data_IF_487133050474
#
_entry.id   IF_487133050474
#
_cell.length_a   1.000
_cell.length_b   1.000
_cell.length_c   1.000
_cell.angle_alpha   90.00
_cell.angle_beta   90.00
_cell.angle_gamma   90.00
#
_symmetry.space_group_name_H-M   'P 1'
#
loop_
_entity.id
_entity.type
_entity.pdbx_description
1 polymer ?
#
# COMPACT_ATOMS: atom_id res chain seq x y z
N UNK A 1 -39.94 41.25 20.06
CA UNK A 1 -41.35 40.86 18.99
C UNK A 1 -41.07 39.18 18.06
N UNK A 2 -42.44 39.53 17.38
CA UNK A 2 -42.61 38.15 16.20
C UNK A 2 -41.78 36.93 16.21
N UNK A 3 -42.34 35.86 16.46
CA UNK A 3 -43.19 35.02 15.82
C UNK A 3 -43.37 34.59 14.29
N UNK A 4 -43.82 33.70 13.88
CA UNK A 4 -44.06 32.43 14.32
C UNK A 4 -43.84 31.08 13.16
N UNK A 5 -43.65 29.92 13.61
CA UNK A 5 -44.26 28.72 13.40
C UNK A 5 -44.72 28.10 11.94
N UNK A 6 -44.41 26.66 11.43
CA UNK A 6 -44.54 25.47 11.93
C UNK A 6 -44.16 24.33 11.59
N UNK A 7 -44.04 22.83 11.26
CA UNK A 7 -44.54 22.49 11.96
C UNK A 7 -45.33 21.53 10.77
N UNK A 8 -45.17 19.93 10.16
CA UNK A 8 -44.60 18.71 10.72
C UNK A 8 -45.38 17.30 11.33
N UNK A 9 -45.33 16.62 10.33
CA UNK A 9 -45.66 14.78 10.93
C UNK A 9 -45.40 14.07 9.62
N UNK A 10 -45.83 12.89 10.42
CA UNK A 10 -45.12 11.53 9.48
C UNK A 10 -45.93 10.03 9.71
N UNK A 11 -45.30 8.98 9.18
CA UNK A 11 -46.40 8.21 7.78
C UNK A 11 -47.31 8.08 7.65
N UNK A 12 -47.96 6.54 7.89
CA UNK A 12 -47.43 4.94 7.62
C UNK A 12 -47.91 4.32 6.72
N UNK A 13 -47.72 3.07 6.93
CA UNK A 13 -47.94 1.56 6.27
C UNK A 13 -47.98 1.55 4.62
N UNK A 14 -48.65 0.31 4.24
CA UNK A 14 -47.73 -1.02 4.29
C UNK A 14 -47.85 -2.18 3.33
N UNK A 15 -46.80 -3.27 3.44
CA UNK A 15 -47.14 -4.83 3.31
C UNK A 15 -47.76 -5.49 1.74
N UNK A 16 -47.11 -6.79 1.62
CA UNK A 16 -47.10 -7.86 0.81
C UNK A 16 -46.60 -7.64 -0.68
N UNK A 17 -46.52 -9.03 -1.14
CA UNK A 17 -46.22 -10.21 -1.73
C UNK A 17 -47.41 -11.05 -2.86
N UNK A 18 -46.73 -11.50 -3.10
CA UNK A 18 -45.88 -12.74 -3.51
C UNK A 18 -46.09 -13.53 -5.07
N UNK A 19 -44.91 -14.65 -5.34
CA UNK A 19 -45.10 -15.08 -6.64
C UNK A 19 -44.91 -14.52 -8.03
N UNK A 20 -43.73 -15.69 -8.91
CA UNK A 20 -43.08 -16.83 -9.24
C UNK A 20 -44.37 -17.79 -10.28
N UNK A 21 -43.46 -18.21 -11.06
CA UNK A 21 -44.12 -19.00 -12.48
C UNK A 21 -44.18 -18.35 -13.68
N UNK A 22 -43.30 -18.43 -14.44
CA UNK A 22 -42.64 -19.84 -15.58
C UNK A 22 -43.38 -20.00 -16.14
N UNK A 23 -43.66 -19.91 -17.24
CA UNK A 23 -43.91 -20.98 -18.88
C UNK A 23 -42.72 -20.61 -19.72
N UNK A 24 -42.79 -21.63 -20.79
CA UNK A 24 -41.17 -22.04 -21.35
C UNK A 24 -41.71 -22.23 -23.08
N UNK A 25 -40.95 -22.75 -23.71
CA UNK A 25 -41.81 -23.48 -24.92
C UNK A 25 -41.45 -22.82 -26.42
N UNK A 26 -40.05 -23.03 -26.90
CA UNK A 26 -39.16 -23.36 -28.30
C UNK A 26 -39.71 -22.88 -29.44
N UNK A 27 -38.55 -22.61 -29.98
CA UNK A 27 -38.30 -22.82 -31.69
C UNK A 27 -38.83 -22.29 -33.15
N UNK A 28 -37.96 -21.78 -33.82
CA UNK A 28 -37.05 -22.37 -35.07
C UNK A 28 -36.60 -20.99 -35.60
N UNK A 29 -35.69 -21.12 -36.15
CA UNK A 29 -34.74 -22.01 -36.96
C UNK A 29 -34.90 -21.81 -38.56
N UNK A 30 -34.07 -21.43 -39.54
CA UNK A 30 -33.71 -21.09 -40.33
C UNK A 30 -32.66 -19.28 -40.48
N UNK A 31 -31.62 -19.56 -41.08
CA UNK A 31 -31.03 -20.18 -42.48
C UNK A 31 -31.26 -18.55 -43.54
N UNK A 32 -29.94 -18.03 -43.96
CA UNK A 32 -28.75 -18.47 -44.51
C UNK A 32 -27.71 -17.26 -44.19
N UNK A 33 -26.27 -18.00 -44.15
CA UNK A 33 -24.76 -17.39 -44.93
C UNK A 33 -25.42 -16.12 -46.02
N UNK A 34 -24.51 -15.14 -46.18
CA UNK A 34 -22.76 -15.01 -45.96
C UNK A 34 -22.52 -13.89 -45.87
N UNK A 35 -21.37 -13.74 -45.10
CA UNK A 35 -20.22 -12.56 -45.68
C UNK A 35 -20.51 -11.28 -45.84
N UNK A 36 -20.31 -10.11 -45.69
CA UNK A 36 -19.18 -9.73 -44.61
C UNK A 36 -19.48 -8.62 -43.58
N UNK A 37 -17.72 -8.81 -42.48
CA UNK A 37 -17.71 -7.75 -41.95
C UNK A 37 -16.44 -7.32 -41.64
N UNK A 38 -16.11 -6.45 -41.09
CA UNK A 38 -15.80 -5.65 -40.14
C UNK A 38 -15.48 -4.42 -39.71
N UNK A 39 -16.67 -3.61 -39.01
CA UNK A 39 -15.97 -1.87 -38.32
C UNK A 39 -17.49 -1.73 -37.75
N UNK A 40 -17.09 -0.46 -36.84
CA UNK A 40 -18.36 0.28 -36.16
C UNK A 40 -19.29 -0.36 -35.56
N UNK A 41 -18.98 -1.45 -34.59
CA UNK A 41 -20.12 -1.48 -33.88
C UNK A 41 -19.55 -0.31 -32.69
N UNK A 42 -20.20 -0.52 -31.55
CA UNK A 42 -20.82 0.97 -30.76
C UNK A 42 -21.13 1.93 -30.92
N UNK A 43 -22.41 2.22 -30.91
CA UNK A 43 -22.85 3.94 -30.41
C UNK A 43 -24.41 3.86 -30.68
N UNK A 44 -25.50 2.71 -29.85
CA UNK A 44 -26.57 2.43 -29.62
C UNK A 44 -27.08 2.09 -28.50
N UNK A 45 -26.38 2.54 -27.21
CA UNK A 45 -27.10 1.81 -26.18
C UNK A 45 -27.09 2.99 -24.92
N UNK A 46 -27.83 4.09 -25.48
CA UNK A 46 -28.88 5.40 -24.41
C UNK A 46 -29.46 5.52 -25.49
N UNK A 47 -30.61 5.77 -24.19
CA UNK A 47 -31.87 6.39 -25.02
C UNK A 47 -32.89 5.16 -25.60
N UNK A 48 -32.79 4.38 -24.63
CA UNK A 48 -34.69 3.48 -25.23
C UNK A 48 -34.99 2.70 -23.83
N UNK A 49 -35.58 2.64 -22.79
CA UNK A 49 -36.31 2.19 -21.99
C UNK A 49 -37.46 2.97 -21.11
N UNK A 50 -38.36 2.08 -20.66
CA UNK A 50 -39.72 2.38 -20.11
C UNK A 50 -40.53 3.33 -21.07
N UNK A 51 -41.39 2.92 -21.98
CA UNK A 51 -42.65 1.92 -21.43
C UNK A 51 -43.23 1.33 -22.62
N UNK A 52 -44.50 0.60 -22.26
CA UNK A 52 -45.22 -0.42 -22.84
C UNK A 52 -46.92 -0.26 -22.73
N UNK A 53 -47.66 -1.02 -23.05
CA UNK A 53 -49.01 -1.27 -23.17
C UNK A 53 -50.03 -0.36 -23.15
N UNK A 54 -51.19 -0.58 -23.47
CA UNK A 54 -52.80 -0.54 -23.17
C UNK A 54 -52.87 0.79 -24.25
N UNK A 55 -53.93 0.68 -24.96
CA UNK A 55 -55.27 1.57 -25.23
C UNK A 55 -55.90 1.78 -24.85
N UNK A 56 -57.31 2.70 -24.96
CA UNK A 56 -57.54 2.93 -25.93
C UNK A 56 -58.67 4.44 -26.24
N UNK A 57 -58.55 4.70 -27.38
CA UNK A 57 -59.81 5.40 -28.51
C UNK A 57 -58.86 6.94 -28.53
N UNK A 58 -59.86 7.42 -29.59
CA UNK A 58 -59.96 8.83 -29.92
C UNK A 58 -58.59 9.99 -31.12
N UNK A 59 -59.16 9.63 -31.93
CA UNK A 59 -58.40 11.18 -32.71
C UNK A 59 -57.73 12.20 -32.68
N UNK A 60 -56.77 12.43 -33.10
CA UNK A 60 -56.99 13.78 -34.71
C UNK A 60 -55.55 13.17 -35.14
N UNK A 61 -55.14 13.38 -36.30
CA UNK A 61 -54.33 13.48 -37.60
C UNK A 61 -53.38 14.66 -37.63
N UNK A 62 -52.37 14.58 -37.12
CA UNK A 62 -51.57 15.78 -37.25
C UNK A 62 -50.32 15.14 -38.15
N UNK A 63 -50.35 15.38 -39.53
CA UNK A 63 -49.01 15.01 -40.44
C UNK A 63 -47.62 15.83 -40.38
N UNK A 64 -47.27 15.88 -40.09
CA UNK A 64 -45.75 16.83 -39.27
C UNK A 64 -44.79 16.07 -40.51
N UNK A 65 -44.40 17.07 -41.35
CA UNK A 65 -43.80 16.70 -42.59
C UNK A 65 -41.87 16.92 -42.16
N UNK A 66 -41.41 15.44 -42.05
CA UNK A 66 -39.84 15.74 -41.66
C UNK A 66 -39.52 16.45 -43.19
N UNK A 67 -38.83 17.70 -43.23
CA UNK A 67 -38.25 18.16 -43.83
C UNK A 67 -36.78 19.33 -42.75
N UNK A 68 -36.11 18.00 -42.45
CA UNK A 68 -35.05 19.57 -41.52
C UNK A 68 -33.56 18.85 -41.96
N UNK A 69 -33.33 17.73 -42.52
CA UNK A 69 -32.07 17.25 -42.08
C UNK A 69 -31.03 17.29 -43.31
N UNK A 70 -31.77 17.80 -44.32
CA UNK A 70 -30.84 18.29 -45.33
C UNK A 70 -29.85 19.66 -45.58
N UNK A 71 -30.55 20.81 -44.72
CA UNK A 71 -30.13 21.80 -44.47
C UNK A 71 -28.88 21.83 -43.36
N UNK A 72 -29.16 21.05 -42.43
CA UNK A 72 -27.93 20.97 -41.34
C UNK A 72 -26.77 19.51 -41.21
N UNK A 73 -26.87 18.68 -42.08
CA UNK A 73 -26.15 18.14 -42.83
C UNK A 73 -25.64 18.35 -44.07
N UNK A 74 -25.48 19.74 -44.38
CA UNK A 74 -25.43 20.61 -45.47
C UNK A 74 -24.22 21.70 -44.64
N UNK A 75 -25.01 22.22 -43.54
CA UNK A 75 -24.08 22.88 -42.88
C UNK A 75 -22.88 22.56 -42.40
N UNK A 76 -23.10 21.03 -41.29
CA UNK A 76 -21.92 20.11 -40.40
C UNK A 76 -20.96 19.58 -41.38
N UNK A 77 -21.25 19.55 -43.13
CA UNK A 77 -20.12 19.33 -43.71
C UNK A 77 -19.29 20.32 -44.72
N UNK A 78 -20.15 21.34 -44.41
CA UNK A 78 -19.15 22.91 -45.09
C UNK A 78 -18.42 23.04 -43.47
N UNK A 79 -18.84 23.14 -41.92
CA UNK A 79 -18.08 24.19 -41.43
C UNK A 79 -17.12 22.99 -40.40
N UNK A 80 -17.30 21.88 -40.38
CA UNK A 80 -16.45 20.94 -39.69
C UNK A 80 -15.40 20.99 -40.31
N UNK A 81 -15.07 20.83 -41.49
CA UNK A 81 -13.26 20.89 -41.54
C UNK A 81 -12.66 22.55 -40.93
N UNK A 82 -13.64 23.68 -41.14
CA UNK A 82 -12.77 25.05 -40.86
C UNK A 82 -12.49 24.40 -39.22
N UNK A 83 -13.96 23.88 -38.71
CA UNK A 83 -13.64 23.72 -37.10
C UNK A 83 -12.52 23.47 -36.76
N UNK A 84 -12.11 21.59 -37.24
CA UNK A 84 -11.10 21.01 -37.10
C UNK A 84 -9.81 21.62 -37.50
N UNK A 85 -9.58 22.23 -38.21
CA UNK A 85 -8.62 23.22 -38.89
C UNK A 85 -8.16 24.46 -37.73
N UNK A 86 -9.40 24.97 -37.17
CA UNK A 86 -9.47 25.97 -36.01
C UNK A 86 -8.65 25.15 -34.79
N UNK A 87 -9.16 23.91 -34.38
CA UNK A 87 -8.90 23.11 -33.14
C UNK A 87 -7.45 22.58 -33.25
N UNK A 88 -7.02 22.18 -34.64
CA UNK A 88 -5.52 21.94 -34.91
C UNK A 88 -4.43 22.94 -34.84
N UNK A 89 -4.94 24.69 -35.32
CA UNK A 89 -4.38 25.39 -35.25
C UNK A 89 -4.09 25.98 -33.65
N UNK A 90 -4.85 25.65 -32.75
CA UNK A 90 -4.86 25.99 -31.34
C UNK A 90 -3.94 25.17 -30.52
N UNK A 91 -4.25 24.06 -30.81
CA UNK A 91 -3.31 22.89 -30.44
C UNK A 91 -1.62 23.50 -30.83
N UNK A 92 -1.59 23.63 -32.22
CA UNK A 92 0.18 23.84 -32.73
C UNK A 92 0.13 25.03 -31.83
N UNK A 93 -0.74 26.29 -31.90
CA UNK A 93 -0.17 27.68 -31.03
C UNK A 93 0.28 27.49 -29.45
N UNK A 94 -0.63 26.37 -28.80
CA UNK A 94 -0.51 26.05 -27.90
C UNK A 94 0.74 25.32 -27.70
N UNK A 95 1.09 24.01 -28.46
CA UNK A 95 2.32 23.67 -28.58
C UNK A 95 3.84 25.00 -29.05
N UNK A 96 3.19 25.73 -29.54
CA UNK A 96 4.36 26.98 -29.67
C UNK A 96 4.77 28.31 -28.41
N UNK A 97 3.49 28.03 -27.84
CA UNK A 97 3.77 29.21 -26.27
C UNK A 97 4.23 28.32 -25.57
N UNK A 98 3.47 27.17 -25.41
CA UNK A 98 4.29 26.46 -24.22
C UNK A 98 4.78 25.06 -24.98
N UNK A 99 6.71 25.18 -25.57
CA UNK A 99 7.09 24.49 -25.97
C UNK A 99 7.19 23.38 -25.16
N UNK A 100 7.26 22.40 -25.20
CA UNK A 100 7.19 20.89 -24.42
C UNK A 100 8.80 21.26 -23.75
N UNK A 101 8.77 21.59 -22.50
CA UNK A 101 10.20 21.38 -21.58
C UNK A 101 10.23 19.94 -21.34
N UNK A 102 11.38 19.46 -22.32
CA UNK A 102 11.94 18.12 -22.28
C UNK A 102 12.56 18.40 -20.66
N UNK A 103 12.25 17.46 -19.82
CA UNK A 103 12.78 17.55 -18.67
C UNK A 103 14.05 17.05 -18.77
N UNK A 104 14.94 18.22 -18.75
CA UNK A 104 16.66 17.88 -19.00
C UNK A 104 16.77 16.97 -18.01
N UNK A 105 16.72 15.88 -18.38
CA UNK A 105 17.41 14.52 -17.34
C UNK A 105 18.50 14.63 -17.31
N UNK A 106 19.03 15.28 -15.86
CA UNK A 106 20.51 14.86 -15.75
C UNK A 106 20.57 13.76 -15.12
N UNK A 107 21.62 13.08 -15.79
CA UNK A 107 21.95 11.48 -15.91
C UNK A 107 21.90 11.13 -14.34
N UNK A 108 21.04 10.33 -14.02
CA UNK A 108 20.90 10.44 -12.28
C UNK A 108 22.17 9.56 -11.95
N UNK A 109 22.77 9.72 -10.84
CA UNK A 109 24.08 9.79 -10.14
C UNK A 109 24.09 8.46 -10.06
N UNK A 110 24.90 7.69 -10.98
CA UNK A 110 24.78 5.90 -10.77
C UNK A 110 25.80 5.83 -9.39
N UNK A 111 25.26 4.65 -8.51
CA UNK A 111 26.37 4.33 -7.37
C UNK A 111 26.86 2.80 -7.77
N UNK A 112 27.81 2.78 -7.59
CA UNK A 112 28.55 1.15 -8.06
C UNK A 112 29.35 0.36 -6.62
N UNK A 113 28.69 -0.44 -6.79
CA UNK A 113 29.59 -1.61 -5.83
C UNK A 113 29.75 -2.67 -6.37
N UNK A 114 31.13 -3.31 -6.30
CA UNK A 114 31.23 -5.03 -6.43
C UNK A 114 30.50 -5.49 -4.90
N UNK A 115 30.52 -7.23 -5.32
CA UNK A 115 29.80 -8.11 -4.33
C UNK A 115 30.97 -8.75 -3.74
N UNK A 116 30.98 -9.85 -3.10
CA UNK A 116 32.34 -10.51 -3.10
C UNK A 116 32.89 -11.48 -3.87
N UNK A 117 32.29 -11.68 -5.18
CA UNK A 117 32.61 -11.87 -6.14
C UNK A 117 33.11 -11.94 -7.18
N UNK A 118 33.40 -10.00 -7.26
CA UNK A 118 33.65 -8.99 -7.97
C UNK A 118 32.70 -8.35 -9.19
N UNK A 119 31.32 -9.16 -9.03
CA UNK A 119 30.49 -8.41 -9.71
C UNK A 119 29.56 -7.09 -9.26
N UNK A 120 29.96 -6.49 -10.23
CA UNK A 120 29.62 -4.86 -10.68
C UNK A 120 27.96 -4.66 -10.55
N UNK A 121 27.53 -4.56 -9.48
CA UNK A 121 26.01 -3.85 -9.17
C UNK A 121 26.17 -2.25 -9.66
N UNK A 122 25.06 -1.57 -10.17
CA UNK A 122 24.85 -0.37 -10.30
C UNK A 122 23.17 -0.20 -10.32
N UNK A 123 23.77 0.94 -9.31
CA UNK A 123 21.83 1.19 -8.95
C UNK A 123 21.80 2.71 -9.09
N UNK A 124 20.79 3.25 -9.69
CA UNK A 124 19.88 4.27 -9.93
C UNK A 124 18.45 4.34 -9.38
N UNK A 125 17.92 5.91 -9.22
CA UNK A 125 16.51 6.08 -8.75
C UNK A 125 15.77 5.71 -9.57
N UNK A 126 15.47 4.86 -10.55
CA UNK A 126 14.43 3.99 -11.17
C UNK A 126 14.99 1.98 -10.86
N UNK A 127 15.67 2.05 -10.17
CA UNK A 127 15.58 0.79 -9.52
C UNK A 127 14.01 0.39 -8.36
N UNK A 128 13.80 -0.95 -9.23
CA UNK A 128 12.54 -1.40 -8.37
C UNK A 128 12.57 -1.44 -6.78
N UNK A 129 12.70 -0.52 -6.42
CA UNK A 129 13.26 -0.93 -4.44
C UNK A 129 12.18 -1.21 -3.50
N UNK A 130 11.95 -1.99 -2.69
CA UNK A 130 11.36 -2.36 -1.53
C UNK A 130 11.19 -1.69 -0.57
N UNK A 131 10.08 -0.92 -0.26
CA UNK A 131 10.12 -0.15 0.70
C UNK A 131 9.21 -0.45 2.20
N UNK A 132 9.58 -0.89 3.04
CA UNK A 132 8.39 -2.17 4.30
C UNK A 132 8.51 -0.86 5.41
N UNK A 133 7.01 -0.94 5.80
CA UNK A 133 7.37 0.16 7.16
C UNK A 133 5.37 0.00 7.58
N UNK A 134 5.30 0.92 8.01
CA UNK A 134 4.07 0.64 8.96
C UNK A 134 3.93 0.48 10.21
N UNK A 135 3.83 0.60 11.44
CA UNK A 135 3.88 1.04 12.95
C UNK A 135 4.67 0.09 13.46
N UNK A 136 5.83 0.38 14.53
CA UNK A 136 6.21 -0.19 14.79
C UNK A 136 5.76 -1.71 15.69
N UNK A 137 6.59 -2.44 15.56
CA UNK A 137 6.01 -3.70 16.35
C UNK A 137 4.63 -4.69 15.43
N UNK A 138 4.06 -3.92 14.25
CA UNK A 138 3.71 -4.59 13.54
C UNK A 138 4.17 -5.83 12.56
N UNK A 139 5.07 -6.41 12.61
CA UNK A 139 5.80 -7.44 12.00
C UNK A 139 6.93 -7.22 10.79
N UNK A 140 6.83 -5.81 10.88
CA UNK A 140 8.10 -4.89 9.78
C UNK A 140 9.08 -5.65 10.04
N UNK A 141 10.08 -6.05 10.89
CA UNK A 141 10.81 -7.02 10.91
C UNK A 141 10.99 -8.51 10.21
N UNK A 142 9.78 -8.95 10.68
CA UNK A 142 9.45 -9.95 10.18
C UNK A 142 9.86 -10.57 8.67
N UNK A 143 8.89 -9.15 8.38
CA UNK A 143 8.23 -9.56 6.86
C UNK A 143 9.77 -9.22 6.06
N UNK A 144 10.43 -8.43 6.42
CA UNK A 144 11.61 -7.95 5.69
C UNK A 144 12.82 -9.30 5.93
N UNK A 145 12.77 -9.85 6.79
CA UNK A 145 13.81 -11.02 7.24
C UNK A 145 13.20 -12.49 6.43
N UNK A 146 12.01 -12.50 5.85
CA UNK A 146 11.56 -13.31 5.05
C UNK A 146 12.11 -12.93 3.65
N UNK A 147 11.99 -12.00 3.24
CA UNK A 147 12.86 -11.03 1.94
C UNK A 147 13.98 -11.22 2.30
N UNK A 148 15.05 -10.93 3.04
CA UNK A 148 16.38 -11.01 3.31
C UNK A 148 16.87 -12.35 3.33
N UNK A 149 15.43 -13.62 3.13
CA UNK A 149 16.37 -14.78 3.01
C UNK A 149 16.01 -15.23 1.58
N UNK A 150 15.61 -14.58 0.59
CA UNK A 150 15.14 -14.56 -1.23
C UNK A 150 16.79 -14.38 -1.44
N UNK A 151 17.55 -14.88 -2.32
CA UNK A 151 18.80 -14.72 -2.60
C UNK A 151 19.11 -13.37 -3.51
N UNK A 152 18.17 -12.88 -4.11
CA UNK A 152 17.91 -11.94 -4.74
C UNK A 152 17.58 -10.75 -4.08
N UNK A 153 16.89 -10.45 -2.95
CA UNK A 153 16.86 -9.24 -2.19
C UNK A 153 17.24 -9.31 -1.06
N UNK A 154 17.88 -7.64 -0.87
CA UNK A 154 18.38 -7.38 0.43
C UNK A 154 17.76 -6.85 1.01
N UNK A 155 17.25 -6.24 2.23
CA UNK A 155 16.81 -5.24 3.31
C UNK A 155 18.00 -5.39 3.87
N UNK A 156 18.31 -5.95 4.82
CA UNK A 156 18.95 -5.47 6.33
C UNK A 156 18.25 -4.89 7.26
N UNK A 157 19.28 -4.24 7.88
CA UNK A 157 18.53 -3.68 9.47
C UNK A 157 17.82 -2.12 9.38
N UNK A 158 17.81 -1.40 10.12
CA UNK A 158 17.02 -0.61 10.31
C UNK A 158 17.88 0.47 10.08
N UNK A 159 18.28 1.94 9.04
CA UNK A 159 18.80 2.25 8.93
C UNK A 159 18.47 4.01 9.65
N UNK A 160 17.30 3.76 9.95
CA UNK A 160 17.13 5.13 11.80
C UNK A 160 17.11 6.43 10.89
N UNK A 161 17.90 7.09 9.86
CA UNK A 161 18.49 8.07 9.01
C UNK A 161 17.49 8.24 7.85
N UNK A 162 17.03 7.26 7.56
CA UNK A 162 15.95 7.47 6.19
C UNK A 162 14.51 8.13 6.66
N UNK A 163 14.28 7.91 7.75
CA UNK A 163 12.66 8.41 8.62
C UNK A 163 13.01 9.78 8.94
N UNK A 164 13.99 9.74 9.44
CA UNK A 164 14.70 11.25 10.03
C UNK A 164 14.82 12.36 8.96
N UNK A 165 15.40 11.93 7.27
CA UNK A 165 15.71 13.34 6.65
C UNK A 165 14.19 13.40 5.98
N UNK A 166 12.89 12.46 6.09
CA UNK A 166 11.88 12.58 5.10
C UNK A 166 10.87 13.07 6.32
N UNK A 167 11.32 13.10 7.69
CA UNK A 167 10.57 14.07 8.39
C UNK A 167 11.22 15.34 8.22
N UNK A 168 12.29 15.47 8.35
CA UNK A 168 13.12 17.12 8.12
C UNK A 168 12.61 17.95 6.74
N UNK A 169 12.42 17.30 5.78
CA UNK A 169 11.63 17.38 4.71
C UNK A 169 10.23 18.14 4.41
N UNK A 170 9.71 16.77 5.40
CA UNK A 170 8.26 17.05 5.72
C UNK A 170 7.93 18.78 6.77
N UNK A 171 9.01 18.79 7.42
CA UNK A 171 8.78 20.09 8.17
C UNK A 171 9.01 21.08 7.53
N UNK A 172 9.81 21.35 6.67
CA UNK A 172 10.48 22.25 5.79
C UNK A 172 9.17 22.60 4.51
N UNK A 173 8.43 21.82 4.17
CA UNK A 173 7.72 21.93 3.44
C UNK A 173 6.06 22.03 4.26
N UNK A 174 5.91 22.36 5.45
CA UNK A 174 4.89 22.43 6.13
C UNK A 174 5.12 23.88 6.87
N UNK A 175 5.85 24.03 6.66
CA UNK A 175 6.38 25.92 7.28
C UNK A 175 6.43 26.84 6.18
N UNK A 176 5.16 27.38 5.82
CA UNK A 176 5.01 28.16 4.62
C UNK A 176 6.45 29.71 4.90
N UNK A 177 6.87 29.87 5.58
CA UNK A 177 7.74 30.65 5.95
C UNK A 177 8.99 30.06 5.41
N UNK A 178 9.11 28.91 5.60
CA UNK A 178 10.33 28.29 5.47
C UNK A 178 10.64 27.47 4.13
N UNK A 179 9.78 27.46 3.52
CA UNK A 179 9.44 26.83 2.44
C UNK A 179 9.51 28.34 0.93
N UNK A 180 9.14 29.32 1.58
CA UNK A 180 9.69 30.41 0.80
C UNK A 180 11.46 30.73 0.96
N UNK A 181 11.68 30.75 2.07
CA UNK A 181 13.13 31.27 2.53
C UNK A 181 13.76 30.25 1.87
N UNK A 182 13.59 29.41 1.64
CA UNK A 182 14.41 28.29 0.47
C UNK A 182 14.53 28.45 -1.02
N UNK A 183 13.15 28.58 -1.33
CA UNK A 183 12.64 29.13 -2.84
C UNK A 183 13.39 30.59 -3.38
N UNK A 184 13.44 31.57 -2.03
CA UNK A 184 14.17 32.70 -2.94
C UNK A 184 15.83 32.60 -2.53
N UNK A 185 16.18 30.84 -1.80
CA UNK A 185 17.69 30.64 -1.72
C UNK A 185 18.49 29.60 -2.99
N UNK A 186 17.13 29.68 -3.89
CA UNK A 186 17.24 28.61 -5.39
C UNK A 186 17.18 27.44 -4.78
N UNK A 187 16.72 27.17 -3.01
CA UNK A 187 16.73 25.89 -2.71
C UNK A 187 15.04 24.85 -3.38
N UNK A 188 15.10 24.78 -4.05
CA UNK A 188 13.69 24.79 -4.88
C UNK A 188 13.07 23.17 -4.72
N UNK A 189 12.20 22.49 -4.73
CA UNK A 189 11.45 21.43 -4.51
C UNK A 189 11.98 20.13 -5.36
N UNK A 190 12.50 20.52 -6.45
CA UNK A 190 13.54 19.55 -7.12
C UNK A 190 15.41 19.57 -6.49
N UNK A 191 15.28 20.49 -6.26
CA UNK A 191 16.72 20.40 -5.86
C UNK A 191 17.25 19.92 -4.36
N UNK A 192 15.76 19.64 -3.63
CA UNK A 192 15.38 18.91 -1.93
C UNK A 192 15.16 17.84 -2.55
N UNK A 193 14.65 16.82 -3.77
CA UNK A 193 13.95 16.13 -4.42
C UNK A 193 15.40 15.22 -4.72
N UNK A 194 16.13 15.48 -5.88
CA UNK A 194 17.35 15.20 -6.08
C UNK A 194 18.65 14.66 -5.27
N UNK A 195 18.73 15.83 -3.77
CA UNK A 195 19.72 15.32 -2.91
C UNK A 195 18.90 14.59 -1.78
N UNK A 196 17.75 14.55 -1.60
CA UNK A 196 17.18 13.47 -0.86
C UNK A 196 16.70 11.62 -1.54
N UNK A 197 16.79 12.24 -3.26
CA UNK A 197 16.84 10.68 -3.76
C UNK A 197 18.49 10.33 -3.85
N UNK A 198 19.43 10.94 -3.76
CA UNK A 198 20.78 10.67 -3.48
C UNK A 198 21.32 10.16 -2.14
N UNK A 199 20.68 10.72 -0.88
CA UNK A 199 21.33 10.47 0.52
C UNK A 199 20.72 9.08 0.38
N UNK A 200 19.03 8.87 0.13
CA UNK A 200 18.40 7.56 0.34
C UNK A 200 18.76 6.70 -0.42
N UNK A 201 19.32 6.92 -1.35
CA UNK A 201 20.11 5.57 -2.12
C UNK A 201 21.15 5.05 -1.63
N UNK A 202 22.08 6.11 -1.49
CA UNK A 202 23.70 5.96 -1.03
C UNK A 202 23.68 5.30 0.64
N UNK A 203 22.66 5.75 1.20
CA UNK A 203 22.37 5.11 2.34
C UNK A 203 21.47 3.54 1.79
N UNK A 204 20.51 3.35 0.98
CA UNK A 204 20.33 2.03 0.97
C UNK A 204 21.30 1.04 0.09
N UNK A 205 21.95 1.73 -0.43
CA UNK A 205 23.29 0.73 -1.28
C UNK A 205 24.35 0.25 -0.39
N UNK A 206 24.59 1.61 0.50
CA UNK A 206 25.84 0.95 1.33
C UNK A 206 25.85 0.60 2.91
N UNK A 207 24.44 0.39 3.03
CA UNK A 207 24.15 0.06 4.68
C UNK A 207 24.43 -1.76 4.42
N UNK A 208 24.62 -1.98 3.79
CA UNK A 208 24.40 -3.58 3.45
C UNK A 208 24.94 -4.17 2.20
N UNK A 209 24.77 -5.84 1.92
CA UNK A 209 25.61 -6.25 0.96
C UNK A 209 24.68 -6.09 -0.43
N UNK A 210 25.58 -6.01 -1.53
CA UNK A 210 25.12 -5.82 -2.92
C UNK A 210 23.96 -6.74 -2.90
N UNK A 211 22.56 -6.89 -3.62
CA UNK A 211 21.92 -7.60 -4.23
C UNK A 211 21.27 -7.45 -5.55
N UNK A 212 20.62 -8.23 -6.66
CA UNK A 212 19.78 -8.07 -7.41
C UNK A 212 17.95 -7.27 -7.32
N UNK A 213 17.70 -6.84 -5.76
CA UNK A 213 16.84 -5.93 -5.92
C UNK A 213 16.83 -5.52 -4.30
N UNK A 214 17.41 -4.14 -4.01
CA UNK A 214 17.15 -3.69 -3.39
C UNK A 214 15.63 -3.40 -2.34
N UNK A 215 16.05 -3.21 -0.97
CA UNK A 215 14.77 -3.36 0.04
C UNK A 215 15.08 -2.10 1.29
N UNK A 216 14.54 -1.44 1.86
CA UNK A 216 14.64 -0.83 3.03
C UNK A 216 13.43 -1.10 3.77
N UNK A 217 13.91 -1.34 5.40
CA UNK A 217 13.16 -1.41 6.67
C UNK A 217 12.95 -0.62 7.57
N UNK A 218 12.45 0.81 7.08
CA UNK A 218 12.38 1.65 8.36
C UNK A 218 10.91 2.16 8.44
N UNK A 219 10.06 1.54 9.69
CA UNK A 219 8.67 1.18 9.53
C UNK A 219 8.09 2.84 9.41
N UNK A 220 8.32 3.92 9.91
CA UNK A 220 7.76 5.14 9.36
C UNK A 220 8.07 5.70 8.18
N UNK A 221 8.79 5.48 7.11
CA UNK A 221 9.09 5.53 5.58
C UNK A 221 7.61 5.56 5.31
N UNK A 222 6.94 4.86 5.50
CA UNK A 222 5.26 4.82 5.24
C UNK A 222 4.89 5.56 5.19
N UNK A 223 5.15 6.93 6.26
CA UNK A 223 4.02 8.40 6.53
C UNK A 223 4.47 8.67 5.52
N UNK A 224 5.59 8.67 4.56
CA UNK A 224 5.91 9.81 3.28
C UNK A 224 6.22 8.89 1.99
N UNK A 225 5.14 8.10 2.02
CA UNK A 225 4.94 6.67 0.73
C UNK A 225 4.94 7.38 -0.28
N UNK A 226 4.38 8.38 -0.69
CA UNK A 226 3.70 9.12 -2.02
C UNK A 226 4.93 9.96 -2.35
N UNK A 227 5.60 10.50 -1.13
CA UNK A 227 7.07 11.36 -2.19
C UNK A 227 8.18 10.10 -2.23
N UNK A 228 8.21 9.10 -1.27
CA UNK A 228 9.06 8.27 -1.96
C UNK A 228 8.81 7.89 -3.54
N UNK A 229 7.37 7.33 -3.65
CA UNK A 229 7.08 7.28 -4.84
C UNK A 229 7.75 8.02 -6.03
N UNK A 230 7.06 9.75 -5.55
CA UNK A 230 7.90 11.08 -6.37
C UNK A 230 9.37 10.74 -6.78
N UNK A 231 10.14 10.03 -5.80
CA UNK A 231 11.57 10.29 -5.96
C UNK A 231 12.47 9.14 -6.58
N UNK A 232 10.98 7.74 -5.98
CA UNK A 232 11.52 6.52 -6.60
C UNK A 232 10.56 5.63 -7.44
N UNK A 233 10.46 6.49 -8.87
CA UNK A 233 9.40 6.00 -9.59
C UNK A 233 9.08 4.32 -9.86
N UNK A 234 9.73 3.39 -9.97
CA UNK A 234 9.66 1.92 -9.88
C UNK A 234 9.25 1.59 -8.22
N UNK A 235 9.47 1.79 -7.23
CA UNK A 235 9.69 1.66 -5.90
C UNK A 235 7.92 1.04 -5.58
N UNK A 236 7.74 0.07 -4.72
CA UNK A 236 6.95 -0.91 -4.23
C UNK A 236 6.74 -0.87 -2.88
N UNK A 237 5.65 -0.78 -2.14
CA UNK A 237 5.50 -0.76 -0.59
C UNK A 237 4.71 -1.45 -0.19
N UNK A 238 5.18 -2.26 0.93
CA UNK A 238 4.68 -3.45 1.70
C UNK A 238 4.38 -2.66 2.98
N UNK A 239 2.83 -2.08 3.23
CA UNK A 239 2.74 -1.72 4.25
C UNK A 239 1.91 -2.50 5.22
N UNK A 240 2.60 -2.88 6.19
CA UNK A 240 2.44 -3.50 7.17
C UNK A 240 1.43 -3.43 8.43
N UNK A 241 0.38 -4.13 8.02
CA UNK A 241 -1.02 -4.46 9.29
C UNK A 241 -0.89 -4.90 10.55
N UNK A 242 -1.51 -4.63 11.54
CA UNK A 242 -1.42 -5.26 12.90
C UNK A 242 -2.61 -5.08 13.45
N UNK A 243 -3.39 -5.63 14.61
CA UNK A 243 -4.49 -5.46 15.30
C UNK A 243 -3.66 -4.31 16.42
N UNK A 244 -3.97 -3.55 16.65
CA UNK A 244 -3.66 -2.03 17.06
C UNK A 244 -3.37 -2.56 18.63
N UNK A 245 -4.29 -3.54 18.98
CA UNK A 245 -4.36 -3.77 20.71
C UNK A 245 -3.22 -4.62 20.94
N UNK A 246 -2.76 -5.66 19.89
CA UNK A 246 -1.30 -6.91 19.61
C UNK A 246 -0.09 -5.75 19.78
N UNK A 247 -0.54 -4.47 18.83
CA UNK A 247 0.85 -3.70 18.57
C UNK A 247 1.10 -3.11 20.00
N UNK A 248 0.20 -2.12 20.65
CA UNK A 248 0.33 -1.32 21.41
C UNK A 248 1.17 -1.94 22.97
N UNK A 249 0.19 -2.88 23.16
CA UNK A 249 0.42 -4.42 24.01
C UNK A 249 2.00 -4.40 24.11
N UNK A 250 2.86 -4.65 22.94
CA UNK A 250 4.34 -5.44 22.40
C UNK A 250 4.89 -3.97 22.75
N UNK A 251 4.42 -2.54 22.08
CA UNK A 251 5.36 -1.38 22.36
C UNK A 251 5.62 -1.46 24.33
N UNK A 252 4.11 -1.53 25.43
CA UNK A 252 4.43 -1.31 26.54
C UNK A 252 5.21 -2.30 27.03
N UNK A 253 4.77 -3.23 26.76
CA UNK A 253 5.24 -4.87 27.38
C UNK A 253 6.94 -5.08 27.39
N UNK A 254 7.05 -4.91 26.20
CA UNK A 254 8.81 -4.44 25.79
C UNK A 254 9.36 -3.60 25.86
N UNK A 255 8.70 -2.41 26.53
CA UNK A 255 9.28 -0.91 26.67
C UNK A 255 9.89 -0.36 25.68
N UNK A 256 9.43 -0.36 24.52
CA UNK A 256 10.03 -0.21 23.19
C UNK A 256 9.48 1.36 22.62
N UNK A 257 10.49 2.33 23.39
CA UNK A 257 10.48 3.83 23.38
C UNK A 257 10.28 4.63 21.96
N UNK A 258 9.06 5.16 21.56
CA UNK A 258 8.65 5.46 20.30
C UNK A 258 8.39 7.67 20.38
N UNK A 259 9.04 8.34 20.20
CA UNK A 259 8.76 9.57 20.10
C UNK A 259 6.83 9.71 19.78
N UNK A 260 6.78 10.48 21.34
CA UNK A 260 5.73 11.04 21.52
C UNK A 260 4.27 10.16 21.83
N UNK A 261 4.51 8.80 22.43
CA UNK A 261 4.22 7.79 23.01
C UNK A 261 4.34 7.80 24.18
N UNK A 262 3.17 8.00 25.38
CA UNK A 262 3.58 7.28 26.94
C UNK A 262 3.28 6.11 27.24
N UNK A 263 4.24 5.61 27.13
CA UNK A 263 4.19 4.12 27.47
C UNK A 263 3.30 3.90 29.00
N UNK A 264 3.07 4.84 29.66
CA UNK A 264 1.99 4.64 30.83
C UNK A 264 0.78 4.40 30.31
N UNK A 265 0.48 4.71 29.45
CA UNK A 265 -1.14 4.71 28.86
C UNK A 265 -1.48 3.77 27.57
N UNK A 266 -1.80 3.03 28.00
CA UNK A 266 -2.94 2.13 26.77
C UNK A 266 -3.78 2.72 26.13
N UNK A 267 -4.52 3.71 26.41
CA UNK A 267 -5.24 5.05 25.93
C UNK A 267 -4.62 5.94 25.00
N UNK A 268 -3.26 6.56 25.30
CA UNK A 268 -2.87 7.68 24.55
C UNK A 268 -2.13 6.82 23.59
N UNK A 269 -1.43 5.72 23.80
CA UNK A 269 -0.40 4.55 23.21
C UNK A 269 -1.01 3.98 22.09
N UNK A 270 -2.69 3.79 21.93
CA UNK A 270 -3.38 3.71 20.94
C UNK A 270 -4.02 4.69 20.20
N UNK A 271 -4.62 5.80 21.10
CA UNK A 271 -4.86 7.09 20.14
C UNK A 271 -3.39 7.56 19.15
N UNK A 272 -2.09 7.64 19.81
CA UNK A 272 -0.44 7.64 18.38
C UNK A 272 -0.98 6.77 17.78
N UNK A 273 -1.37 5.25 17.91
CA UNK A 273 -1.46 4.27 16.87
C UNK A 273 -2.18 4.41 15.99
N UNK A 274 -2.98 5.21 16.27
CA UNK A 274 -4.56 5.17 15.24
C UNK A 274 -3.72 6.41 14.37
N UNK A 275 -3.48 6.95 14.60
CA UNK A 275 -3.34 8.81 14.09
C UNK A 275 -1.92 8.34 13.09
N UNK A 276 -1.48 7.38 13.45
CA UNK A 276 0.44 6.95 12.67
C UNK A 276 -0.46 5.98 11.43
N UNK A 277 -1.01 5.13 11.93
CA UNK A 277 -1.58 3.94 11.06
C UNK A 277 -2.57 4.52 10.16
N UNK A 278 -3.66 5.74 10.27
CA UNK A 278 -4.74 6.62 9.62
C UNK A 278 -3.39 6.93 8.22
N UNK A 279 -2.20 7.58 8.97
CA UNK A 279 -1.43 8.45 8.34
C UNK A 279 -0.87 7.51 6.78
N UNK A 280 -0.71 5.92 7.10
CA UNK A 280 0.31 5.47 6.62
C UNK A 280 -0.46 4.65 5.83
N UNK A 281 -2.17 4.47 6.18
CA UNK A 281 -3.15 3.63 5.49
C UNK A 281 -3.85 4.91 4.21
N UNK A 282 -3.99 5.89 4.27
CA UNK A 282 -3.94 6.78 3.10
C UNK A 282 -2.83 7.17 2.27
N UNK A 283 -1.82 7.55 2.77
CA UNK A 283 -0.89 7.15 1.78
C UNK A 283 -0.49 5.70 1.27
N UNK A 284 -1.41 4.59 1.23
CA UNK A 284 -1.15 3.61 0.58
C UNK A 284 -2.23 3.28 0.07
N UNK A 285 -3.34 3.63 0.50
CA UNK A 285 -4.23 4.17 -0.99
C UNK A 285 -3.90 5.12 -2.04
N UNK A 286 -3.53 6.39 -1.76
CA UNK A 286 -3.29 7.48 -2.61
C UNK A 286 -2.23 6.97 -3.36
N UNK A 287 -1.11 6.08 -3.02
CA UNK A 287 -0.23 4.90 -4.31
C UNK A 287 -0.97 3.79 -4.73
N UNK A 288 -2.36 3.71 -4.71
CA UNK A 288 -3.03 2.38 -5.30
C UNK A 288 -2.32 1.25 -5.29
N UNK A 289 -3.09 0.02 -5.14
CA UNK A 289 -2.33 -1.39 -5.63
C UNK A 289 -1.64 -1.99 -5.97
N UNK A 290 -1.36 -0.94 -7.08
CA UNK A 290 0.10 -1.34 -8.28
C UNK A 290 1.41 -0.70 -7.37
N UNK A 291 1.11 -0.23 -6.66
CA UNK A 291 2.14 0.70 -5.64
C UNK A 291 2.31 0.40 -4.40
N UNK A 292 1.13 0.35 -3.72
CA UNK A 292 1.28 -0.40 -2.21
C UNK A 292 0.22 -1.85 -1.85
N UNK A 293 0.82 -2.53 -1.25
CA UNK A 293 0.19 -4.06 -0.60
C UNK A 293 0.00 -3.67 0.74
N UNK A 294 -1.20 -3.86 1.28
CA UNK A 294 -0.88 -4.00 2.32
C UNK A 294 -1.16 -5.10 3.22
N UNK A 295 -0.55 -5.69 3.84
CA UNK A 295 0.37 -6.99 4.12
C UNK A 295 0.36 -6.81 6.29
N UNK A 296 -1.00 -7.71 6.20
CA UNK A 296 -1.52 -8.12 7.40
C UNK A 296 -0.59 -9.29 7.75
N UNK A 297 -0.14 -8.97 9.00
CA UNK A 297 0.36 -9.56 9.99
C UNK A 297 0.09 -10.75 10.56
N UNK A 298 -1.35 -10.92 11.03
CA UNK A 298 -2.01 -12.51 11.67
C UNK A 298 -1.63 -12.88 10.46
N UNK A 299 -2.37 -12.69 9.08
CA UNK A 299 -2.43 -13.80 7.82
C UNK A 299 -0.97 -14.11 7.66
N UNK A 300 -0.06 -13.04 7.52
CA UNK A 300 1.38 -13.37 7.25
C UNK A 300 1.39 -14.54 8.27
N UNK A 301 1.47 -14.42 9.25
CA UNK A 301 1.54 -15.44 10.04
C UNK A 301 1.17 -16.70 10.02
N UNK A 302 0.01 -16.74 9.61
CA UNK A 302 -1.41 -17.81 9.69
C UNK A 302 -0.66 -19.08 8.35
N UNK A 303 -0.76 -17.87 7.22
CA UNK A 303 -0.79 -18.55 6.01
C UNK A 303 0.58 -18.37 5.46
N UNK A 304 1.86 -18.42 5.81
CA UNK A 304 2.97 -17.97 5.15
C UNK A 304 3.25 -17.96 4.20
N UNK A 305 3.24 -18.96 3.24
CA UNK A 305 3.37 -19.40 1.90
C UNK A 305 2.14 -19.21 1.30
N UNK A 306 1.03 -18.70 1.25
CA UNK A 306 0.33 -17.58 0.40
C UNK A 306 0.42 -16.25 0.65
N UNK A 307 1.00 -15.67 1.65
CA UNK A 307 1.21 -14.51 1.52
C UNK A 307 2.21 -14.25 1.24
N UNK A 308 3.68 -15.16 1.32
CA UNK A 308 4.71 -14.97 0.41
C UNK A 308 4.61 -15.23 -0.88
N UNK A 309 3.87 -15.80 -1.35
CA UNK A 309 3.53 -15.37 -2.99
C UNK A 309 3.22 -14.24 -3.89
N UNK A 310 1.80 -14.20 -2.55
CA UNK A 310 1.43 -12.50 -2.94
C UNK A 310 2.23 -11.46 -2.71
N UNK A 311 3.05 -11.67 -2.16
CA UNK A 311 4.24 -10.68 -1.86
C UNK A 311 5.28 -10.76 -2.92
N UNK A 312 6.17 -11.56 -3.49
CA UNK A 312 6.33 -12.07 -4.64
C UNK A 312 5.84 -11.88 -5.82
N UNK A 313 5.15 -12.09 -5.85
CA UNK A 313 4.17 -11.78 -7.17
C UNK A 313 3.72 -10.25 -7.45
N UNK A 314 3.63 -9.37 -6.34
CA UNK A 314 2.83 -7.85 -6.11
C UNK A 314 4.60 -7.44 -6.35
N UNK A 315 5.78 -7.84 -6.13
CA UNK A 315 6.95 -7.58 -6.28
C UNK A 315 8.07 -7.64 -7.58
N UNK A 316 7.28 -8.26 -8.61
CA UNK A 316 7.82 -9.32 -9.49
C UNK A 316 9.04 -9.77 -9.51
N UNK A 317 8.65 -10.51 -8.36
CA UNK A 317 9.83 -11.65 -8.07
C UNK A 317 9.97 -13.17 -7.87
N UNK A 318 10.20 -13.72 -8.68
CA UNK A 318 10.12 -15.20 -8.44
C UNK A 318 9.75 -15.66 -7.25
N UNK A 319 9.77 -17.15 -7.24
CA UNK A 319 9.06 -18.05 -5.93
C UNK A 319 10.94 -18.41 -5.40
N UNK A 320 10.69 -18.23 -4.50
CA UNK A 320 12.33 -18.81 -4.09
C UNK A 320 11.72 -19.83 -2.38
N UNK A 321 11.93 -21.01 -1.65
CA UNK A 321 10.98 -21.18 -0.57
C UNK A 321 11.90 -20.78 0.36
N UNK A 322 13.09 -20.61 0.46
CA UNK A 322 13.95 -19.68 1.81
C UNK A 322 13.14 -18.67 2.45
N UNK A 323 12.14 -18.19 1.84
CA UNK A 323 11.44 -17.12 2.46
C UNK A 323 10.62 -17.64 3.90
N UNK A 324 10.15 -18.69 3.30
CA UNK A 324 9.37 -19.68 4.78
C UNK A 324 10.54 -19.97 5.71
N UNK A 325 11.94 -20.14 5.47
CA UNK A 325 12.73 -21.12 6.23
C UNK A 325 13.96 -19.87 6.66
N UNK A 326 13.35 -18.77 7.05
CA UNK A 326 14.23 -17.19 7.29
C UNK A 326 15.44 -18.05 8.62
N UNK A 327 14.83 -18.47 10.05
CA UNK A 327 15.72 -18.63 10.68
C UNK A 327 16.70 -19.58 10.46
N UNK A 328 16.66 -20.36 9.47
CA UNK A 328 17.88 -21.21 8.61
C UNK A 328 18.92 -20.18 7.87
N UNK A 329 18.42 -18.56 7.47
CA UNK A 329 19.66 -17.96 6.91
C UNK A 329 20.15 -16.87 7.48
N UNK A 330 20.21 -17.06 8.99
CA UNK A 330 20.20 -15.45 9.56
C UNK A 330 21.87 -15.73 10.00
N UNK A 331 22.06 -14.81 9.48
CA UNK A 331 23.91 -14.25 9.60
C UNK A 331 24.17 -14.66 8.60
N UNK A 332 24.34 -15.72 7.63
CA UNK A 332 24.37 -16.29 6.67
C UNK A 332 24.40 -15.25 5.62
N UNK A 333 26.32 -15.68 4.58
CA UNK A 333 26.72 -14.35 3.32
C UNK A 333 25.21 -14.95 2.41
N UNK A 334 24.75 -13.71 1.68
CA UNK A 334 23.52 -13.48 1.20
C UNK A 334 22.01 -14.35 1.86
N UNK A 335 21.61 -13.83 3.39
CA UNK A 335 21.11 -13.89 4.09
C UNK A 335 20.55 -12.96 5.23
N UNK A 336 19.87 -13.18 6.40
CA UNK A 336 19.43 -12.42 6.94
C UNK A 336 20.51 -12.06 7.98
N UNK A 337 20.76 -10.67 7.82
CA UNK A 337 21.61 -9.73 9.14
C UNK A 337 20.58 -9.16 9.65
N UNK A 338 21.22 -9.83 11.15
CA UNK A 338 20.56 -9.03 12.65
C UNK A 338 21.19 -8.17 12.85
N UNK A 339 20.57 -6.83 13.67
CA UNK A 339 21.09 -5.87 14.49
C UNK A 339 20.91 -6.16 16.04
N UNK A 340 22.03 -7.03 16.69
CA UNK A 340 22.05 -6.90 18.08
C UNK A 340 20.76 -5.92 19.43
N UNK A 341 21.01 -4.69 18.56
CA UNK A 341 20.42 -4.01 18.94
C UNK A 341 18.81 -3.72 18.90
N UNK A 342 18.06 -4.18 17.01
CA UNK A 342 17.00 -4.04 17.45
C UNK A 342 15.68 -4.97 18.12
N UNK A 343 15.03 -4.24 18.64
CA UNK A 343 14.05 -4.24 19.91
C UNK A 343 13.23 -6.07 19.12
N UNK A 344 13.46 -6.43 18.04
CA UNK A 344 12.83 -7.54 17.22
C UNK A 344 13.64 -8.94 17.07
N UNK A 345 14.98 -8.63 17.65
CA UNK A 345 16.13 -9.55 17.08
C UNK A 345 15.63 -10.84 17.84
N UNK A 346 15.52 -11.14 19.10
CA UNK A 346 15.23 -12.19 20.16
C UNK A 346 14.00 -13.19 19.02
N UNK A 347 13.14 -12.47 18.54
CA UNK A 347 12.34 -12.55 17.93
C UNK A 347 12.05 -13.21 16.94
N UNK A 348 12.46 -12.85 15.34
CA UNK A 348 13.33 -12.82 14.28
C UNK A 348 14.19 -14.24 13.90
N UNK A 349 14.78 -14.53 14.91
CA UNK A 349 15.50 -15.82 14.66
C UNK A 349 14.70 -16.94 15.09
N UNK A 350 13.51 -16.65 15.04
CA UNK A 350 12.40 -18.57 15.43
C UNK A 350 11.74 -18.60 14.42
N UNK A 351 11.57 -19.47 13.76
CA UNK A 351 10.78 -19.78 12.59
C UNK A 351 9.36 -18.96 12.66
N UNK A 352 8.32 -18.94 11.29
CA UNK A 352 7.06 -18.32 11.50
C UNK A 352 6.28 -19.00 12.66
N UNK A 353 5.86 -18.39 13.77
CA UNK A 353 4.71 -19.00 14.84
C UNK A 353 3.71 -18.19 15.47
N UNK A 354 2.96 -18.54 16.15
CA UNK A 354 1.31 -18.49 16.40
C UNK A 354 1.58 -17.53 17.95
N UNK A 355 3.00 -17.79 18.66
CA UNK A 355 3.35 -17.22 20.17
C UNK A 355 2.84 -15.63 20.29
N UNK A 356 2.89 -15.23 19.60
CA UNK A 356 2.23 -13.30 19.30
C UNK A 356 0.91 -12.79 18.79
N UNK A 357 0.03 -13.96 18.04
CA UNK A 357 -1.15 -13.12 17.87
C UNK A 357 -2.14 -12.48 19.30
N UNK A 358 -2.48 -13.12 19.92
CA UNK A 358 -3.28 -12.81 21.24
C UNK A 358 -2.85 -12.42 22.41
N UNK A 359 -1.63 -12.43 22.44
CA UNK A 359 -1.12 -12.14 24.05
C UNK A 359 -1.58 -10.84 24.32
N UNK A 360 -2.27 -10.09 23.91
CA UNK A 360 -2.44 -8.35 24.11
C UNK A 360 -4.15 -8.93 25.10
N UNK A 361 -4.24 -10.36 25.13
CA UNK A 361 -5.72 -10.28 25.72
C UNK A 361 -6.10 -10.17 27.02
N UNK A 362 -6.71 -9.89 27.57
CA UNK A 362 -6.54 -9.44 29.13
C UNK A 362 -5.67 -8.85 29.84
N UNK A 363 -4.82 -7.96 28.45
CA UNK A 363 -3.69 -7.06 29.53
C UNK A 363 -3.88 -5.48 29.08
N UNK A 364 -5.02 -5.40 28.81
CA UNK A 364 -5.68 -3.78 28.19
C UNK A 364 -7.08 -3.67 29.56
N UNK A 365 -6.38 -1.97 29.97
CA UNK A 365 -7.94 -1.94 31.23
C UNK A 365 -9.17 -1.70 30.73
N UNK A 366 -10.21 -1.78 31.20
CA UNK A 366 -11.26 -2.56 31.16
C UNK A 366 -11.83 -0.88 29.87
N UNK A 367 -11.86 0.20 31.03
CA UNK A 367 -12.20 1.23 30.21
C UNK A 367 -11.68 1.86 29.29
N UNK A 368 -10.36 1.38 28.96
CA UNK A 368 -9.75 1.33 27.02
C UNK A 368 -10.40 0.31 26.54
N UNK A 369 -10.67 -0.65 26.86
CA UNK A 369 -11.83 -1.49 26.00
C UNK A 369 -13.11 -1.52 25.51
N UNK A 370 -13.97 -0.93 26.75
CA UNK A 370 -15.32 0.12 26.59
C UNK A 370 -15.26 0.91 25.78
N UNK A 371 -14.24 1.62 25.54
CA UNK A 371 -14.16 2.71 24.61
C UNK A 371 -13.37 2.71 23.31
N UNK A 372 -13.15 1.40 23.41
CA UNK A 372 -11.73 0.93 21.68
C UNK A 372 -11.87 1.39 20.84
N UNK A 373 -13.36 1.54 20.40
CA UNK A 373 -13.72 2.14 18.99
C UNK A 373 -13.53 3.33 19.14
N UNK A 374 -13.89 4.26 19.99
CA UNK A 374 -13.57 6.00 19.56
C UNK A 374 -12.07 6.23 19.73
N UNK A 375 -11.13 5.27 20.73
CA UNK A 375 -10.00 5.58 20.44
C UNK A 375 -9.09 4.90 19.55
N UNK A 376 -9.30 3.82 18.39
CA UNK A 376 -9.00 3.48 17.58
C UNK A 376 -9.73 3.18 16.92
N UNK A 377 -11.00 4.19 16.09
CA UNK A 377 -11.86 3.96 14.85
C UNK A 377 -10.53 2.86 13.41
N UNK A 378 -9.58 3.47 12.98
CA UNK A 378 -8.94 2.46 12.33
C UNK A 378 -8.51 1.20 12.34
N UNK A 379 -8.91 0.59 13.91
CA UNK A 379 -9.41 -1.10 14.05
C UNK A 379 -10.20 -1.66 12.93
N UNK A 380 -11.38 -0.88 13.37
CA UNK A 380 -12.82 -1.26 12.29
C UNK A 380 -12.60 -1.08 10.81
N UNK A 381 -12.10 0.22 9.99
CA UNK A 381 -11.20 0.27 9.22
C UNK A 381 -10.48 -0.69 8.63
N UNK A 382 -9.90 -1.09 8.94
CA UNK A 382 -8.89 -2.02 8.46
C UNK A 382 -9.39 -3.80 8.93
N UNK A 383 -10.50 -3.90 9.48
CA UNK A 383 -10.99 -5.13 9.62
C UNK A 383 -10.91 -6.04 10.63
N UNK A 384 -10.54 -5.27 11.92
CA UNK A 384 -10.02 -5.81 13.14
C UNK A 384 -11.51 -5.44 13.94
N UNK A 385 -12.48 -5.77 14.35
CA UNK A 385 -13.64 -6.05 15.49
C UNK A 385 -13.06 -5.16 16.52
N UNK A 386 -13.18 -3.80 16.81
CA UNK A 386 -13.10 -3.31 17.76
C UNK A 386 -13.59 -3.80 19.07
N UNK A 387 -14.39 -4.77 19.40
CA UNK A 387 -15.24 -5.12 20.52
C UNK A 387 -14.88 -6.77 20.57
N UNK A 388 -14.84 -7.33 19.90
CA UNK A 388 -14.01 -8.55 20.09
C UNK A 388 -12.66 -8.77 20.75
N UNK A 389 -12.30 -9.69 21.83
CA UNK A 389 -11.11 -9.70 22.31
C UNK A 389 -10.67 -10.89 22.80
N UNK A 390 -10.38 -11.42 21.88
CA UNK A 390 -9.63 -11.14 21.05
C UNK A 390 -10.52 -11.49 19.20
N UNK A 391 -10.28 -10.73 18.19
CA UNK A 391 -10.98 -11.44 16.76
C UNK A 391 -10.42 -12.51 16.62
N UNK A 392 -11.83 -13.60 16.00
CA UNK A 392 -11.27 -14.72 15.29
C UNK A 392 -10.31 -14.12 13.87
N UNK A 393 -8.90 -14.32 14.47
CA UNK A 393 -7.87 -13.89 13.37
C UNK A 393 -7.88 -14.90 11.83
N UNK A 394 -8.01 -16.16 12.51
CA UNK A 394 -8.35 -17.24 11.19
C UNK A 394 -7.06 -18.70 11.83
N UNK A 395 -7.52 -20.06 11.28
CA UNK A 395 -6.73 -21.18 11.73
C UNK A 395 -5.57 -20.66 10.93
N UNK A 396 -4.54 -21.49 11.76
CA UNK A 396 -3.05 -21.34 11.42
C UNK A 396 -3.12 -22.78 10.22
N UNK A 397 -1.96 -23.06 9.29
CA UNK A 397 -1.10 -23.79 8.05
C UNK A 397 -1.00 -24.93 9.40
N UNK A 398 -0.69 -26.01 9.26
CA UNK A 398 -0.02 -27.00 9.53
C UNK A 398 1.46 -26.66 9.79
N UNK A 399 2.04 -26.21 8.82
CA UNK A 399 3.67 -25.34 8.67
C UNK A 399 3.82 -24.95 10.14
N UNK A 400 2.77 -23.80 10.52
CA UNK A 400 2.96 -22.66 11.53
C UNK A 400 2.51 -23.34 12.80
N UNK A 401 1.71 -24.43 12.85
CA UNK A 401 1.56 -25.35 13.61
C UNK A 401 2.40 -26.46 14.01
N UNK A 402 2.87 -26.24 13.35
CA UNK A 402 4.56 -27.38 13.64
C UNK A 402 5.72 -26.47 14.23
N UNK A 403 5.92 -25.58 13.12
CA UNK A 403 7.20 -24.06 13.74
C UNK A 403 6.30 -23.78 15.21
N UNK A 404 5.80 -23.85 15.33
CA UNK A 404 4.79 -23.41 17.05
C UNK A 404 5.37 -24.51 18.15
N UNK A 405 5.08 -25.58 17.49
CA UNK A 405 5.78 -27.16 18.43
C UNK A 405 7.28 -27.33 18.83
N UNK A 406 7.97 -26.93 17.41
CA UNK A 406 9.04 -27.17 17.24
C UNK A 406 9.73 -26.24 18.33
N UNK A 407 9.03 -24.52 18.73
CA UNK A 407 9.92 -23.91 19.30
C UNK A 407 9.12 -24.54 20.91
N UNK A 408 8.40 -24.46 21.11
CA UNK A 408 7.94 -25.34 22.44
C UNK A 408 8.48 -26.56 23.01
N UNK A 409 9.06 -27.04 22.18
CA UNK A 409 9.72 -28.35 22.19
C UNK A 409 11.15 -28.31 22.40
N UNK A 410 11.76 -27.41 22.27
CA UNK A 410 12.98 -27.04 22.13
C UNK A 410 13.16 -25.18 22.75
N UNK A 411 13.05 -24.98 23.40
CA UNK A 411 12.39 -23.66 23.94
C UNK A 411 13.51 -23.01 25.03
N UNK A 412 14.26 -24.23 25.62
CA UNK A 412 15.87 -23.37 25.93
C UNK A 412 16.97 -23.25 24.74
N UNK A 413 16.93 -24.08 23.91
CA UNK A 413 17.85 -23.67 22.15
C UNK A 413 17.58 -22.53 21.78
N UNK A 414 15.69 -22.29 21.18
CA UNK A 414 15.50 -20.73 20.96
C UNK A 414 15.61 -19.49 21.89
N UNK A 415 16.06 -19.95 23.47
CA UNK A 415 16.43 -18.70 24.39
C UNK A 415 18.39 -18.67 24.35
N UNK A 416 19.10 -19.82 24.28
CA UNK A 416 20.36 -19.58 23.80
C UNK A 416 20.29 -18.60 22.74
N UNK A 417 19.78 -19.26 21.34
CA UNK A 417 20.06 -18.85 20.16
C UNK A 417 19.63 -17.10 20.44
N UNK A 418 18.65 -17.07 21.23
CA UNK A 418 18.20 -15.19 21.21
C UNK A 418 19.47 -14.97 22.08
N UNK A 419 19.83 -14.78 23.19
CA UNK A 419 21.39 -14.32 23.74
C UNK A 419 22.46 -14.84 22.92
N UNK A 420 23.02 -15.46 22.25
CA UNK A 420 23.64 -15.36 21.50
C UNK A 420 23.59 -13.85 20.55
N UNK A 421 22.59 -14.28 19.94
CA UNK A 421 22.26 -12.67 19.04
C UNK A 421 22.24 -11.55 19.55
N UNK A 422 21.91 -11.70 20.99
CA UNK A 422 21.74 -10.30 21.98
C UNK A 422 23.44 -9.50 22.32
N UNK A 423 23.92 -10.98 22.48
CA UNK A 423 25.76 -10.98 23.21
C UNK A 423 26.48 -10.43 22.01
N UNK A 424 26.16 -11.28 20.48
CA UNK A 424 27.21 -11.35 19.17
C UNK A 424 28.44 -10.22 19.11
N UNK A 425 29.31 -9.71 19.83
CA UNK A 425 30.23 -8.36 18.86
C UNK A 425 30.35 -8.77 17.31
N UNK A 426 29.76 -7.45 16.48
CA UNK A 426 30.04 -7.49 15.11
C UNK A 426 31.61 -7.16 15.20
N UNK A 427 32.45 -8.13 15.14
CA UNK A 427 33.68 -7.96 14.62
C UNK A 427 33.64 -7.63 13.60
N UNK A 428 34.07 -6.32 12.92
CA UNK A 428 34.73 -5.91 12.21
C UNK A 428 35.96 -6.20 11.51
N UNK A 429 36.44 -7.20 10.97
CA UNK A 429 37.86 -7.52 10.13
C UNK A 429 37.84 -5.96 9.28
N UNK A 430 38.47 -5.38 9.91
CA UNK A 430 39.24 -4.42 9.37
C UNK A 430 40.44 -5.41 8.37
N UNK A 431 40.41 -5.94 7.72
CA UNK A 431 41.57 -7.02 6.75
C UNK A 431 41.94 -5.44 6.16
N UNK A 432 43.07 -5.18 6.55
CA UNK A 432 44.05 -4.16 6.10
C UNK A 432 45.14 -4.70 4.87
N UNK A 433 44.74 -4.63 3.67
CA UNK A 433 45.90 -4.89 3.02
C UNK A 433 45.08 -3.88 1.40
#
# INVERSE_FOLDING_TARGET
>A
MMRARLGGCKPPSSLLSLGITSVEVTSRREGSSCLDGVWAGWWWWLVSGLTSCSLPHQLVRYVVSWKCDVVMWRMVRRYLPHAVVGAVMLVLIYRAHHPCQDAVQRPFRKHMTSDNTGALHNYDRNEPMIFIGGMPRSGTTLARAMLDAHPDIRCGEETRVVPRILQMRQQWKRSAKESLRLQEAGVTDEVLDEAIASFILDIVVNHGQPASRLCNKDPFTLKSATYLSKLFPNAKFLFMVRDGRATVHSIISRKVTITGFDLSSYKQCLQRWNSAVQTMNTQCEELGASKCLPVYYEQLVLHPQEWMRKILGFLDVAWNDAVLHHEEHINKPGGVSLSKVERSSDQVIKPVNLDALSKWVGQIPKEVVEDMANIAPMLATLGYDPYSNPPNYGQADALVANNTKRIQKELSKWEDRAEAVRSASKHRKADNT
#
